data_IF_310414996778
#
_entry.id   IF_310414996778
#
_cell.length_a   1.000
_cell.length_b   1.000
_cell.length_c   1.000
_cell.angle_alpha   90.00
_cell.angle_beta   90.00
_cell.angle_gamma   90.00
#
_symmetry.space_group_name_H-M   'P 1'
#
loop_
_entity.id
_entity.type
_entity.pdbx_description
1 polymer ?
#
# COMPACT_ATOMS: atom_id res chain seq x y z
N UNK A 1 -3.16 19.04 -12.30
CA UNK A 1 -2.22 17.52 -11.60
C UNK A 1 -2.90 16.91 -11.01
N UNK A 2 -3.34 15.97 -11.23
CA UNK A 2 -4.53 14.63 -10.62
C UNK A 2 -3.44 13.79 -9.92
N UNK A 3 -4.10 13.83 -8.48
CA UNK A 3 -3.29 13.46 -7.36
C UNK A 3 -4.07 11.14 -6.71
N UNK A 4 -2.81 10.40 -6.76
CA UNK A 4 -3.69 9.50 -6.28
C UNK A 4 -2.95 9.09 -5.07
N UNK A 5 -3.71 8.27 -4.12
CA UNK A 5 -3.01 7.51 -2.97
C UNK A 5 -3.57 6.07 -3.02
N UNK A 6 -2.32 5.57 -2.25
CA UNK A 6 -3.05 3.92 -1.67
C UNK A 6 -2.33 3.70 0.04
N UNK A 7 -2.91 2.71 0.18
CA UNK A 7 -2.46 2.77 1.63
C UNK A 7 -1.64 0.97 1.65
N UNK A 8 -1.05 0.66 2.75
CA UNK A 8 -0.42 -0.56 3.04
C UNK A 8 0.93 -0.90 3.91
N UNK A 9 0.87 -1.91 4.01
CA UNK A 9 2.05 -2.19 4.69
C UNK A 9 3.39 -2.59 3.93
N UNK A 10 3.57 -2.95 2.69
CA UNK A 10 4.24 -3.14 1.59
C UNK A 10 5.09 -3.83 1.95
N UNK A 11 5.46 -5.38 2.89
CA UNK A 11 6.57 -5.95 3.41
C UNK A 11 6.78 -6.74 2.55
N UNK A 12 8.16 -6.61 2.26
CA UNK A 12 8.98 -7.86 1.14
C UNK A 12 8.43 -7.46 -0.23
N UNK A 13 8.86 -6.09 -0.55
CA UNK A 13 8.23 -5.57 -2.02
C UNK A 13 8.43 -6.75 -3.02
N UNK A 14 7.35 -6.85 -3.99
CA UNK A 14 7.34 -7.94 -4.74
C UNK A 14 6.81 -7.63 -5.90
N UNK A 15 6.43 -8.12 -7.30
CA UNK A 15 6.30 -8.29 -8.57
C UNK A 15 4.71 -7.36 -8.81
N UNK A 16 3.68 -8.15 -7.67
CA UNK A 16 2.64 -7.65 -7.35
C UNK A 16 1.97 -6.32 -6.27
N UNK A 17 3.18 -6.11 -5.79
CA UNK A 17 3.49 -4.37 -5.06
C UNK A 17 3.74 -3.44 -6.48
N UNK A 18 4.80 -3.96 -7.33
CA UNK A 18 5.16 -2.82 -7.90
C UNK A 18 4.25 -2.82 -9.03
N UNK A 19 3.53 -3.66 -9.65
CA UNK A 19 2.21 -3.60 -10.58
C UNK A 19 1.31 -2.94 -10.26
N UNK A 20 1.02 -3.12 -8.92
CA UNK A 20 -0.47 -2.32 -8.19
C UNK A 20 0.25 -0.73 -8.31
N UNK A 21 1.88 -0.65 -7.86
CA UNK A 21 1.86 1.07 -7.45
C UNK A 21 2.08 1.14 -9.00
N UNK A 22 2.08 0.77 -10.23
CA UNK A 22 2.51 0.89 -11.88
C UNK A 22 0.95 1.80 -12.06
N UNK A 23 0.06 0.76 -11.72
CA UNK A 23 -1.56 0.90 -12.14
C UNK A 23 -1.98 2.05 -11.38
N UNK A 24 -1.70 1.81 -10.13
CA UNK A 24 -2.20 3.57 -9.16
C UNK A 24 -1.71 5.02 -10.08
N UNK A 25 -0.32 4.75 -10.26
CA UNK A 25 0.53 6.06 -10.48
C UNK A 25 -0.29 6.04 -12.61
N UNK A 26 -0.56 5.54 -12.96
CA UNK A 26 -1.38 5.47 -14.23
C UNK A 26 -2.56 6.31 -14.14
N UNK A 27 -3.48 5.61 -13.18
CA UNK A 27 -4.82 6.94 -13.32
C UNK A 27 -4.36 8.35 -12.38
N UNK A 28 -3.01 8.74 -12.52
CA UNK A 28 -2.58 10.20 -12.32
C UNK A 28 -1.48 10.46 -12.38
N UNK A 29 -1.04 11.57 -12.23
CA UNK A 29 0.11 12.23 -12.62
C UNK A 29 1.12 12.45 -11.08
N UNK A 30 0.24 12.02 -10.38
CA UNK A 30 1.32 12.20 -8.80
C UNK A 30 0.91 10.60 -7.89
N UNK A 31 1.28 10.13 -7.35
CA UNK A 31 1.23 9.06 -5.95
C UNK A 31 1.73 9.07 -5.14
N UNK A 32 0.54 8.72 -4.17
CA UNK A 32 1.24 9.17 -2.71
C UNK A 32 0.81 7.89 -1.87
N UNK A 33 2.30 7.09 -1.34
CA UNK A 33 2.06 5.73 -0.68
C UNK A 33 1.86 6.41 0.72
N UNK A 34 0.51 6.10 1.36
CA UNK A 34 0.57 6.18 3.16
C UNK A 34 0.95 4.55 3.65
N UNK A 35 2.10 4.71 4.11
CA UNK A 35 2.81 3.40 4.35
C UNK A 35 1.99 3.28 6.21
N UNK A 36 1.86 2.03 6.19
CA UNK A 36 1.97 1.23 7.81
C UNK A 36 2.86 1.89 8.90
N UNK A 37 3.10 2.03 10.22
CA UNK A 37 4.17 2.69 10.64
C UNK A 37 4.23 1.00 11.66
N UNK A 38 5.68 0.85 12.46
CA UNK A 38 5.81 -0.96 12.46
C UNK A 38 4.72 -0.87 13.91
N UNK A 39 4.33 0.46 15.06
CA UNK A 39 3.58 0.54 15.95
C UNK A 39 1.80 0.20 15.45
N UNK A 40 1.78 1.10 14.37
CA UNK A 40 0.21 0.88 13.36
C UNK A 40 -0.14 -0.66 13.32
N UNK A 41 1.38 -1.12 12.56
CA UNK A 41 1.27 -2.77 12.32
C UNK A 41 0.98 -3.69 13.29
N UNK A 42 1.32 -3.41 14.14
CA UNK A 42 1.77 -4.13 15.51
C UNK A 42 0.48 -4.10 16.75
N UNK A 43 -0.07 -3.52 17.00
CA UNK A 43 -1.04 -2.99 17.72
C UNK A 43 -1.97 -3.03 17.06
N UNK A 44 -2.66 -2.97 15.85
CA UNK A 44 -4.09 -2.56 14.57
C UNK A 44 -4.02 -3.87 13.86
N UNK A 45 -2.74 -4.22 13.58
CA UNK A 45 -2.88 -5.38 12.54
C UNK A 45 -2.60 -6.34 12.63
N UNK A 46 -2.01 -6.19 14.34
CA UNK A 46 -1.68 -7.65 14.78
C UNK A 46 -0.26 -8.01 13.95
N UNK A 47 0.62 -7.39 13.17
CA UNK A 47 1.33 -7.81 12.20
C UNK A 47 3.13 -7.44 12.76
N UNK A 48 3.66 -8.05 12.60
CA UNK A 48 5.14 -7.85 12.78
C UNK A 48 5.84 -8.15 11.10
N UNK A 49 6.36 -6.83 10.72
CA UNK A 49 7.05 -6.95 9.20
C UNK A 49 8.47 -7.59 9.52
N UNK A 50 9.16 -7.89 8.64
CA UNK A 50 10.07 -8.63 8.38
C UNK A 50 11.04 -7.08 8.06
N UNK A 51 10.54 -5.68 7.67
CA UNK A 51 11.17 -4.85 7.53
C UNK A 51 10.92 -3.70 7.91
N UNK A 52 11.49 -3.57 9.06
CA UNK A 52 11.29 -1.93 9.77
C UNK A 52 10.50 -0.82 8.76
N UNK A 53 9.84 0.06 9.28
CA UNK A 53 9.18 1.16 8.53
C UNK A 53 10.25 2.20 7.87
N UNK A 54 11.06 1.99 8.87
CA UNK A 54 12.07 3.31 7.21
C UNK A 54 12.77 2.55 6.47
N UNK A 55 12.74 1.12 6.36
CA UNK A 55 13.43 0.37 5.30
C UNK A 55 12.62 0.11 4.51
N UNK A 56 11.35 0.06 4.98
CA UNK A 56 9.88 -0.24 3.29
C UNK A 56 10.01 1.12 2.84
N UNK A 57 10.09 2.37 3.55
CA UNK A 57 9.91 3.59 3.04
C UNK A 57 10.85 3.49 1.85
N UNK A 58 12.34 3.32 2.53
CA UNK A 58 13.04 3.52 1.71
C UNK A 58 13.10 2.86 0.64
N UNK A 59 12.19 1.65 0.57
CA UNK A 59 12.29 0.66 -1.10
C UNK A 59 11.43 1.34 -2.06
N UNK A 60 10.41 1.66 -1.02
CA UNK A 60 9.49 2.98 -1.86
C UNK A 60 9.63 3.78 -2.43
N UNK A 61 10.34 5.01 -1.63
CA UNK A 61 10.97 5.97 -2.22
C UNK A 61 12.05 5.72 -3.30
N UNK A 62 12.50 4.08 -3.46
CA UNK A 62 13.72 4.11 -4.62
C UNK A 62 12.51 3.70 -6.03
N UNK A 63 11.62 3.42 -5.80
CA UNK A 63 10.57 2.70 -6.61
C UNK A 63 10.13 4.33 -7.88
N UNK A 64 10.22 4.40 -8.70
CA UNK A 64 9.90 5.31 -9.94
C UNK A 64 8.61 5.59 -9.55
N UNK A 65 7.24 4.78 -9.92
CA UNK A 65 6.11 5.18 -9.68
C UNK A 65 5.47 6.01 -8.51
N UNK A 66 6.43 6.47 -7.20
CA UNK A 66 5.89 6.73 -5.68
C UNK A 66 6.91 7.84 -6.06
N UNK A 67 5.88 8.94 -5.54
CA UNK A 67 6.31 10.50 -5.87
C UNK A 67 6.53 10.64 -4.65
N UNK A 68 5.66 10.29 -3.07
CA UNK A 68 5.51 10.27 -2.10
C UNK A 68 5.34 9.56 -1.15
N UNK A 69 6.39 9.19 0.21
CA UNK A 69 5.71 8.31 1.36
C UNK A 69 5.41 9.12 2.15
N UNK A 70 4.19 8.68 2.69
CA UNK A 70 3.54 9.35 4.02
C UNK A 70 3.54 8.43 5.31
N UNK A 71 3.50 8.46 6.23
CA UNK A 71 3.12 7.35 7.47
C UNK A 71 1.73 7.30 7.86
N UNK A 72 1.07 6.03 7.09
CA UNK A 72 -0.26 5.25 8.18
C UNK A 72 -0.20 4.87 9.84
N UNK A 73 -0.53 6.05 10.81
CA UNK A 73 -0.51 5.85 11.93
C UNK A 73 -1.80 5.08 12.53
N UNK A 74 -2.85 5.17 11.52
CA UNK A 74 -3.99 4.63 12.10
C UNK A 74 -5.13 4.37 10.64
N UNK A 75 -6.29 4.12 11.36
CA UNK A 75 -7.70 3.74 9.81
C UNK A 75 -8.20 5.04 9.50
N UNK A 76 -8.09 6.05 10.91
CA UNK A 76 -9.17 6.88 10.99
C UNK A 76 -8.80 8.41 9.95
N UNK A 77 -7.56 8.50 9.62
CA UNK A 77 -6.53 9.47 9.28
C UNK A 77 -7.04 9.72 7.95
N UNK A 78 -7.93 8.70 6.85
CA UNK A 78 -7.57 8.31 5.61
C UNK A 78 -8.45 9.96 4.79
N UNK A 79 -10.02 10.46 5.45
CA UNK A 79 -10.81 11.25 5.18
C UNK A 79 -9.50 12.32 5.47
N UNK A 80 -8.58 12.61 6.65
CA UNK A 80 -7.84 14.56 6.41
C UNK A 80 -6.75 14.02 5.99
N UNK A 81 -6.41 12.72 5.39
CA UNK A 81 -4.90 12.66 3.99
C UNK A 81 -5.11 13.36 2.93
N UNK A 82 -6.87 12.37 2.63
CA UNK A 82 -7.21 13.30 1.07
C UNK A 82 -7.50 14.48 1.04
N UNK A 83 -7.71 14.95 2.06
CA UNK A 83 -8.04 16.61 1.92
C UNK A 83 -6.62 17.48 2.35
N UNK A 84 -5.77 16.75 2.66
CA UNK A 84 -4.31 17.29 3.33
C UNK A 84 -3.49 17.79 1.97
N UNK A 85 -3.82 16.44 1.47
CA UNK A 85 -2.86 16.03 -0.33
C UNK A 85 -3.64 16.71 -1.05
N UNK A 86 -4.60 16.68 -1.01
CA UNK A 86 -5.32 16.92 -2.35
C UNK A 86 -5.56 15.82 -3.79
N UNK A 87 -6.17 15.02 -2.55
CA UNK A 87 -6.46 13.56 -3.32
C UNK A 87 -7.40 13.68 -4.22
N UNK A 88 -7.06 13.44 -5.35
CA UNK A 88 -8.35 12.76 -6.92
C UNK A 88 -8.61 11.36 -6.49
N UNK A 89 -7.92 10.50 -6.66
CA UNK A 89 -8.27 9.13 -6.50
C UNK A 89 -7.54 8.33 -5.38
N UNK A 90 -8.47 7.62 -4.57
CA UNK A 90 -8.33 6.57 -3.68
C UNK A 90 -8.15 5.28 -4.11
N UNK A 91 -6.92 4.41 -4.16
CA UNK A 91 -6.47 3.28 -4.93
C UNK A 91 -6.23 2.01 -3.79
N UNK A 92 -7.31 1.16 -3.38
CA UNK A 92 -7.02 -0.73 -2.92
C UNK A 92 -7.13 -1.85 -3.83
N UNK A 93 -6.29 -2.52 -3.73
CA UNK A 93 -7.01 -3.66 -4.25
C UNK A 93 -8.23 -4.16 -4.01
N UNK A 94 -8.51 -4.79 -5.06
CA UNK A 94 -10.19 -5.28 -4.63
C UNK A 94 -9.98 -6.34 -3.62
N UNK A 95 -9.53 -6.92 -2.84
CA UNK A 95 -9.65 -7.44 -1.24
C UNK A 95 -10.26 -6.48 -0.49
N UNK A 96 -10.28 -5.08 -0.51
CA UNK A 96 -10.79 -4.70 0.47
C UNK A 96 -12.01 -3.66 -0.68
N UNK A 97 -12.71 -4.40 -1.72
CA UNK A 97 -14.15 -3.70 -2.01
C UNK A 97 -14.77 -3.31 -1.57
N UNK A 98 -15.50 -2.09 -1.60
CA UNK A 98 -16.71 -1.54 -1.03
C UNK A 98 -15.77 -1.12 0.20
N UNK A 99 -15.30 -1.48 0.96
CA UNK A 99 -15.12 -0.88 2.67
C UNK A 99 -13.76 0.54 2.42
N UNK A 100 -13.80 1.17 1.34
CA UNK A 100 -13.57 2.67 1.81
C UNK A 100 -14.73 3.22 0.93
N UNK A 101 -15.75 2.90 0.28
CA UNK A 101 -16.56 3.36 -0.33
C UNK A 101 -17.67 4.71 0.42
N UNK A 102 -16.61 4.92 1.90
CA UNK A 102 -16.95 6.61 2.64
C UNK A 102 -16.58 7.09 2.38
N UNK A 103 -14.92 7.23 1.60
CA UNK A 103 -14.52 7.93 1.33
C UNK A 103 -14.89 8.97 -0.62
N UNK A 104 -15.81 8.34 -1.59
CA UNK A 104 -16.57 8.62 -2.24
C UNK A 104 -17.25 10.00 -2.59
N UNK A 105 -17.36 10.26 -1.22
CA UNK A 105 -18.02 11.99 -0.69
C UNK A 105 -16.69 12.94 -1.02
N UNK A 106 -15.32 12.45 -1.06
CA UNK A 106 -14.38 13.19 -0.88
C UNK A 106 -13.38 12.89 -2.13
N UNK A 107 -13.06 11.90 -2.84
CA UNK A 107 -12.59 11.71 -4.09
C UNK A 107 -13.42 10.36 -4.71
N UNK A 108 -12.33 10.02 -5.87
CA UNK A 108 -12.88 8.80 -6.53
C UNK A 108 -11.93 7.78 -6.18
N UNK A 109 -12.88 6.26 -5.90
CA UNK A 109 -12.28 5.11 -5.05
C UNK A 109 -12.63 3.82 -6.35
N UNK A 110 -11.15 3.40 -6.23
CA UNK A 110 -10.65 2.56 -7.17
C UNK A 110 -10.19 1.02 -6.45
N UNK A 111 -11.08 0.45 -6.95
CA UNK A 111 -10.08 -1.25 -6.35
C UNK A 111 -9.65 -1.68 -7.77
N UNK A 112 -8.27 -2.18 -7.58
CA UNK A 112 -7.88 -2.49 -9.14
C UNK A 112 -7.95 -4.29 -8.63
N UNK A 113 -7.95 -5.27 -9.53
CA UNK A 113 -7.78 -6.37 -9.44
C UNK A 113 -6.13 -7.12 -9.01
N UNK A 114 -5.92 -7.85 -8.19
CA UNK A 114 -4.57 -8.44 -7.50
C UNK A 114 -4.01 -9.29 -8.64
N UNK A 115 -2.85 -8.70 -8.76
CA UNK A 115 -1.86 -9.61 -9.45
C UNK A 115 -2.21 -11.08 -9.12
N UNK A 116 -2.49 -12.49 -10.15
CA UNK A 116 -2.51 -13.27 -9.52
C UNK A 116 -1.21 -14.41 -9.23
N UNK A 117 -0.98 -15.41 -8.33
CA UNK A 117 0.08 -16.03 -8.10
C UNK A 117 1.27 -15.60 -7.26
N UNK A 118 0.77 -14.53 -6.99
CA UNK A 118 1.95 -13.68 -5.87
C UNK A 118 1.52 -12.76 -4.91
N UNK A 119 2.25 -13.22 -3.46
CA UNK A 119 1.44 -12.71 -2.39
C UNK A 119 2.71 -12.57 -1.80
N UNK A 120 2.73 -11.41 -0.18
CA UNK A 120 4.13 -11.76 0.78
C UNK A 120 3.69 -13.01 1.48
N UNK A 121 2.28 -13.16 1.82
CA UNK A 121 2.16 -14.59 2.25
C UNK A 121 2.80 -15.92 1.64
N UNK A 122 2.71 -15.72 0.21
CA UNK A 122 3.34 -17.26 -0.51
C UNK A 122 4.95 -16.97 -0.37
N UNK A 123 5.22 -16.00 -1.08
CA UNK A 123 6.82 -15.61 -0.22
C UNK A 123 7.64 -16.44 1.06
N UNK A 124 6.93 -15.81 1.48
CA UNK A 124 6.98 -16.33 2.97
C UNK A 124 7.06 -17.77 3.38
N UNK A 125 6.22 -18.20 2.72
CA UNK A 125 5.92 -19.59 2.80
C UNK A 125 6.84 -20.46 2.27
N UNK A 126 6.86 -20.49 0.87
CA UNK A 126 8.17 -20.30 0.12
C UNK A 126 9.83 -20.64 0.33
N UNK A 127 9.94 -19.41 0.70
CA UNK A 127 11.42 -19.31 2.00
C UNK A 127 11.40 -20.66 2.83
N UNK A 128 10.12 -20.69 3.61
CA UNK A 128 9.83 -21.51 4.61
C UNK A 128 10.03 -23.36 4.17
N UNK A 129 9.84 -23.00 2.96
CA UNK A 129 9.85 -24.63 2.80
C UNK A 129 11.12 -24.89 2.41
N UNK A 130 11.89 -23.54 1.42
CA UNK A 130 13.31 -24.22 1.14
C UNK A 130 13.95 -23.83 2.63
N UNK A 131 13.81 -23.29 3.53
CA UNK A 131 14.43 -23.61 4.61
C UNK A 131 14.66 -24.90 4.95
N UNK A 132 13.10 -25.52 5.24
CA UNK A 132 13.03 -27.02 5.82
C UNK A 132 13.24 -27.86 5.11
N UNK A 133 14.01 -27.44 3.27
CA UNK A 133 14.61 -28.52 3.16
C UNK A 133 15.80 -28.60 2.70
N UNK A 134 16.70 -27.66 3.04
CA UNK A 134 17.71 -27.17 3.68
C UNK A 134 18.45 -28.12 4.63
#
# INVERSE_FOLDING_TARGET
MKRVVTYGTFDLLHYGHINLLRRARQLGDYLVVALSTDEFNNVSKNKFCYFSYEKRKGLLEAIRFVDLVIPEHNWQQKVDDVKLYQIDTFVMGDDWEGKFDFLKEHCEVVYLTRTPEISTTQIKNDLKITEDKA
#
